data_IF_490824010556
#
_entry.id   IF_490824010556
#
_cell.length_a   1.000
_cell.length_b   1.000
_cell.length_c   1.000
_cell.angle_alpha   90.00
_cell.angle_beta   90.00
_cell.angle_gamma   90.00
#
_symmetry.space_group_name_H-M   'P 1'
#
loop_
_entity.id
_entity.type
_entity.pdbx_description
1 polymer ?
#
# COMPACT_ATOMS: atom_id res chain seq x y z
N UNK A 1 2.56 27.86 -14.69
CA UNK A 1 3.53 27.34 -13.69
C UNK A 1 3.41 26.95 -12.41
N UNK A 2 2.53 28.28 -11.79
CA UNK A 2 2.20 28.12 -10.47
C UNK A 2 1.18 27.54 -10.07
N UNK A 3 0.00 27.09 -11.13
CA UNK A 3 -0.73 26.11 -10.61
C UNK A 3 -0.40 24.97 -10.62
N UNK A 4 1.09 24.38 -11.13
CA UNK A 4 1.19 22.86 -10.76
C UNK A 4 2.40 23.35 -9.56
N UNK A 5 2.66 23.74 -9.67
CA UNK A 5 3.46 23.99 -8.10
C UNK A 5 2.80 23.38 -7.36
N UNK A 6 1.48 24.59 -6.79
CA UNK A 6 0.96 24.27 -6.17
C UNK A 6 0.12 23.11 -5.37
N UNK A 7 0.26 22.40 -6.77
CA UNK A 7 -0.51 21.01 -6.70
C UNK A 7 0.45 19.85 -6.40
N UNK A 8 1.30 19.95 -6.55
CA UNK A 8 3.12 19.11 -5.61
C UNK A 8 3.06 19.52 -4.50
N UNK A 9 3.42 20.37 -4.35
CA UNK A 9 3.56 21.03 -2.81
C UNK A 9 2.24 20.50 -1.56
N UNK A 10 1.12 20.47 -2.05
CA UNK A 10 0.01 19.29 -1.99
C UNK A 10 -0.02 18.09 -1.75
N UNK A 11 1.08 17.58 -2.78
CA UNK A 11 0.52 16.25 -2.23
C UNK A 11 2.35 15.86 -1.97
N UNK A 12 2.88 16.45 -1.60
CA UNK A 12 4.06 16.38 -0.51
C UNK A 12 3.50 16.50 1.28
N UNK A 13 2.34 17.61 1.02
CA UNK A 13 1.74 17.72 2.38
C UNK A 13 1.25 16.26 2.92
N UNK A 14 0.82 16.06 2.19
CA UNK A 14 -0.13 14.84 2.22
C UNK A 14 0.66 13.66 2.68
N UNK A 15 1.31 13.49 1.58
CA UNK A 15 2.90 12.28 1.72
C UNK A 15 3.17 12.16 3.17
N UNK A 16 3.48 13.40 3.97
CA UNK A 16 4.17 13.29 5.06
C UNK A 16 3.64 13.31 6.24
N UNK A 17 1.73 13.65 5.89
CA UNK A 17 0.88 13.77 7.09
C UNK A 17 0.58 11.80 6.89
N UNK A 18 0.39 11.11 5.90
CA UNK A 18 0.45 10.25 6.07
C UNK A 18 1.28 9.24 6.98
N UNK A 19 3.01 9.50 6.46
CA UNK A 19 3.60 9.07 7.03
C UNK A 19 3.84 9.24 8.56
N UNK A 20 3.35 10.58 9.09
CA UNK A 20 3.12 10.66 10.72
C UNK A 20 2.09 9.97 11.09
N UNK A 21 1.08 9.68 10.36
CA UNK A 21 -0.18 8.61 10.79
C UNK A 21 0.04 7.16 10.95
N UNK A 22 1.53 6.58 9.53
CA UNK A 22 1.22 5.55 9.67
C UNK A 22 2.84 5.13 10.72
N UNK A 23 3.41 5.55 10.85
CA UNK A 23 4.14 5.79 12.52
C UNK A 23 4.04 5.76 13.79
N UNK A 24 2.86 6.44 14.24
CA UNK A 24 2.25 6.56 15.19
C UNK A 24 0.79 5.61 15.24
N UNK A 25 0.87 4.91 14.38
CA UNK A 25 0.04 4.01 14.41
C UNK A 25 0.17 2.69 15.19
N UNK A 26 -0.75 2.00 16.13
CA UNK A 26 -0.68 0.87 16.80
C UNK A 26 -0.58 -0.07 16.34
N UNK A 27 0.15 -0.84 16.50
CA UNK A 27 0.45 -2.56 16.52
C UNK A 27 -0.62 -2.86 16.94
N UNK A 28 -0.89 -4.23 16.40
CA UNK A 28 -2.25 -4.85 16.66
C UNK A 28 -1.66 -6.23 16.99
N UNK A 29 -1.52 -6.76 17.93
CA UNK A 29 -0.77 -8.38 18.59
C UNK A 29 -1.82 -9.19 17.98
N UNK A 30 -1.60 -9.85 16.86
CA UNK A 30 -1.91 -11.28 16.35
C UNK A 30 -1.61 -12.42 16.72
N UNK A 31 -2.14 -13.90 16.83
CA UNK A 31 -1.55 -14.96 17.20
C UNK A 31 -0.17 -14.96 17.68
N UNK A 32 0.45 -15.73 18.91
CA UNK A 32 1.52 -15.72 19.31
C UNK A 32 2.55 -14.48 18.76
N UNK A 33 2.23 -13.57 19.35
CA UNK A 33 3.10 -12.29 19.43
C UNK A 33 3.53 -11.77 18.19
N UNK A 34 2.48 -12.02 16.70
CA UNK A 34 2.97 -11.74 15.66
C UNK A 34 2.21 -10.35 15.52
N UNK A 35 2.98 -9.31 14.96
CA UNK A 35 2.09 -7.89 14.87
C UNK A 35 2.08 -7.71 13.66
N UNK A 36 0.28 -7.08 13.37
CA UNK A 36 -0.11 -6.86 12.58
C UNK A 36 -0.73 -5.27 12.52
N UNK A 37 0.09 -4.77 11.61
CA UNK A 37 0.16 -3.65 10.96
C UNK A 37 -0.80 -2.45 10.25
N UNK A 38 -1.25 -1.62 10.16
CA UNK A 38 -2.46 -1.28 9.08
C UNK A 38 -1.58 -0.29 8.15
N UNK A 39 -1.07 -0.73 6.94
CA UNK A 39 -0.60 -0.47 5.65
C UNK A 39 -1.43 1.11 4.88
N UNK A 40 -1.40 1.92 5.62
CA UNK A 40 -2.08 3.43 5.25
C UNK A 40 -1.56 3.71 4.22
N UNK A 41 0.22 3.70 4.24
CA UNK A 41 1.05 3.96 3.06
C UNK A 41 0.31 3.21 1.44
N UNK A 42 0.20 2.10 1.93
CA UNK A 42 0.01 1.54 0.87
C UNK A 42 -1.66 1.77 0.28
N UNK A 43 -2.49 2.13 1.20
CA UNK A 43 -3.83 2.75 1.08
C UNK A 43 -3.11 4.37 -0.17
N UNK A 44 -2.48 4.72 0.67
CA UNK A 44 -2.09 5.94 -0.32
C UNK A 44 -1.55 5.92 -1.26
N UNK A 45 -0.91 4.94 -2.13
CA UNK A 45 -0.65 4.42 -3.07
C UNK A 45 -1.09 4.03 -4.05
N UNK A 46 -2.02 3.09 -3.73
CA UNK A 46 -3.49 3.00 -4.50
C UNK A 46 -3.91 4.11 -5.41
N UNK A 47 -4.51 5.08 -4.25
CA UNK A 47 -5.14 6.55 -4.56
C UNK A 47 -4.29 6.74 -5.42
N UNK A 48 -2.86 7.29 -5.25
CA UNK A 48 -1.83 7.90 -6.36
C UNK A 48 -2.02 7.14 -7.48
N UNK A 49 -1.66 5.64 -7.38
CA UNK A 49 -1.75 4.75 -8.70
C UNK A 49 -3.19 4.97 -9.80
N UNK A 50 -4.04 4.54 -9.38
CA UNK A 50 -5.61 4.75 -9.81
C UNK A 50 -5.75 6.12 -10.51
N UNK A 51 -5.69 7.30 -9.87
CA UNK A 51 -5.69 8.76 -10.45
C UNK A 51 -4.64 8.96 -10.99
N UNK A 52 -3.39 8.90 -10.50
CA UNK A 52 -2.95 9.38 -12.16
C UNK A 52 -2.15 8.91 -13.06
N UNK A 53 -2.08 7.53 -12.77
CA UNK A 53 -1.95 6.32 -13.89
C UNK A 53 -0.47 6.52 -13.99
N UNK A 54 0.57 7.22 -13.90
CA UNK A 54 2.12 7.57 -14.37
C UNK A 54 2.92 6.95 -13.62
N UNK A 55 3.63 6.06 -14.19
CA UNK A 55 4.93 5.06 -13.66
C UNK A 55 5.94 6.08 -13.01
N UNK A 56 5.94 7.16 -12.59
CA UNK A 56 6.87 7.90 -11.45
C UNK A 56 6.31 7.90 -10.43
N UNK A 57 4.90 7.47 -10.05
CA UNK A 57 4.78 6.34 -8.93
C UNK A 57 5.41 5.50 -8.79
N UNK A 58 5.76 4.47 -9.28
CA UNK A 58 7.06 3.30 -8.91
C UNK A 58 8.23 3.61 -8.35
N UNK A 59 8.82 4.96 -9.14
CA UNK A 59 10.12 5.43 -8.22
C UNK A 59 9.81 6.18 -7.04
N UNK A 60 8.61 6.51 -6.55
CA UNK A 60 8.31 7.66 -5.27
C UNK A 60 7.85 6.50 -4.76
N UNK A 61 7.36 4.97 -4.95
CA UNK A 61 7.19 4.03 -3.60
C UNK A 61 8.51 3.53 -3.77
N UNK A 62 9.17 3.44 -4.34
CA UNK A 62 10.76 2.95 -3.96
C UNK A 62 11.40 3.96 -2.77
N UNK A 63 11.53 5.13 -2.72
CA UNK A 63 11.77 5.98 -2.02
C UNK A 63 11.22 5.85 -0.56
N UNK A 64 9.66 6.48 -0.84
CA UNK A 64 8.68 6.25 -0.08
C UNK A 64 9.48 5.00 1.28
N UNK A 65 9.41 3.69 0.28
CA UNK A 65 10.02 2.27 1.16
C UNK A 65 11.03 2.20 2.07
N UNK A 66 12.19 2.48 0.90
CA UNK A 66 13.30 2.97 2.09
C UNK A 66 13.06 3.90 3.31
N UNK A 67 12.62 5.06 3.15
CA UNK A 67 11.95 5.81 4.37
C UNK A 67 11.06 4.99 5.56
N UNK A 68 10.34 4.44 4.77
CA UNK A 68 9.49 3.18 6.08
C UNK A 68 9.92 2.37 6.76
N UNK A 69 11.49 1.40 5.70
CA UNK A 69 12.34 0.45 6.42
C UNK A 69 13.12 1.53 7.36
N UNK A 70 13.38 2.90 7.15
CA UNK A 70 14.50 3.33 7.96
C UNK A 70 13.71 3.79 9.40
N UNK A 71 12.22 4.07 9.59
CA UNK A 71 11.53 4.10 10.29
C UNK A 71 11.03 3.30 11.30
N UNK A 72 10.64 2.07 10.46
CA UNK A 72 9.98 0.84 11.27
C UNK A 72 10.72 -0.15 11.56
N UNK A 73 11.71 -0.56 10.86
CA UNK A 73 12.68 -1.68 11.00
C UNK A 73 14.12 -1.36 10.23
N UNK A 74 14.96 -1.04 11.13
CA UNK A 74 16.44 -0.89 10.51
C UNK A 74 16.87 -1.93 9.68
N UNK A 75 16.32 -3.73 10.54
CA UNK A 75 17.11 -4.72 10.11
C UNK A 75 16.86 -5.38 8.35
N UNK A 76 16.08 -4.02 7.38
CA UNK A 76 15.13 -5.21 6.46
C UNK A 76 15.65 -3.85 5.60
N UNK A 77 16.18 -2.95 5.51
CA UNK A 77 16.64 -2.27 4.18
C UNK A 77 16.29 -2.54 2.80
N UNK A 78 15.72 -2.23 2.57
CA UNK A 78 15.30 -2.89 1.06
C UNK A 78 14.10 -3.20 0.69
N UNK A 79 14.02 -4.16 1.52
CA UNK A 79 12.62 -4.92 1.58
C UNK A 79 11.27 -4.13 1.14
N UNK A 80 10.54 -3.07 1.85
CA UNK A 80 10.07 -2.78 1.81
C UNK A 80 9.65 -1.72 0.25
N UNK A 81 11.31 -1.15 0.06
CA UNK A 81 11.44 -0.41 -0.97
C UNK A 81 11.12 -1.44 -2.48
N UNK A 82 11.63 -2.71 -2.40
CA UNK A 82 10.77 -3.62 -3.31
C UNK A 82 9.77 -3.78 -3.51
N UNK A 83 9.32 -4.03 -2.71
CA UNK A 83 7.74 -4.48 -2.33
C UNK A 83 7.18 -3.23 -3.01
N UNK A 84 6.95 -2.50 -2.38
CA UNK A 84 6.28 -1.41 -2.50
C UNK A 84 6.43 -0.99 -3.84
N UNK A 85 7.09 -0.66 -4.64
CA UNK A 85 8.01 -0.92 -6.24
C UNK A 85 6.73 -1.65 -6.88
N UNK A 86 6.96 -3.13 -6.42
CA UNK A 86 6.07 -4.10 -7.26
C UNK A 86 4.71 -3.73 -7.31
N UNK A 87 4.89 -3.43 -6.03
CA UNK A 87 3.34 -3.16 -6.03
C UNK A 87 2.19 -2.24 -6.53
N UNK A 88 2.87 -0.92 -6.51
CA UNK A 88 2.65 0.16 -7.22
C UNK A 88 2.52 -0.19 -8.51
N UNK A 89 3.64 -0.96 -9.24
CA UNK A 89 3.90 -1.33 -10.83
C UNK A 89 2.28 -1.89 -11.01
N UNK A 90 1.71 -2.92 -10.36
CA UNK A 90 0.74 -3.68 -10.45
C UNK A 90 -0.69 -3.22 -10.08
N UNK A 91 -0.71 -1.99 -9.60
CA UNK A 91 -1.73 -0.78 -9.14
C UNK A 91 -1.82 0.18 -10.49
N UNK A 92 -0.96 0.71 -10.88
CA UNK A 92 -0.76 1.27 -12.04
C UNK A 92 -1.26 0.31 -13.07
N UNK A 93 -0.87 -0.63 -13.61
CA UNK A 93 -1.65 -1.28 -14.50
C UNK A 93 -3.19 -1.60 -14.65
N UNK A 94 -3.65 -2.07 -13.28
CA UNK A 94 -5.08 -2.16 -13.35
C UNK A 94 -5.97 -0.89 -13.99
N UNK A 95 -4.95 0.30 -14.49
CA UNK A 95 -5.50 1.97 -14.75
C UNK A 95 -5.65 1.57 -16.42
N UNK A 96 -4.77 0.36 -17.11
CA UNK A 96 -4.46 0.41 -18.54
C UNK A 96 -5.63 -0.47 -18.89
N UNK A 97 -6.77 -1.51 -17.81
CA UNK A 97 -7.84 -2.48 -17.87
C UNK A 97 -9.16 -1.39 -17.13
N UNK A 98 -8.96 -0.02 -17.61
CA UNK A 98 -10.08 0.63 -16.55
C UNK A 98 -11.59 0.43 -17.48
N UNK A 99 -11.52 0.05 -18.55
CA UNK A 99 -12.24 0.02 -19.62
C UNK A 99 -13.13 -1.44 -19.90
N UNK A 100 -12.25 -2.67 -19.38
CA UNK A 100 -12.53 -3.78 -19.69
C UNK A 100 -12.83 -4.63 -18.35
N UNK A 101 -12.41 -3.79 -16.96
CA UNK A 101 -13.26 -4.73 -15.98
C UNK A 101 -13.91 -3.72 -15.05
N UNK A 102 -15.12 -4.61 -14.99
CA UNK A 102 -16.19 -4.17 -13.75
C UNK A 102 -15.47 -3.11 -12.44
N UNK A 103 -16.53 -2.75 -12.03
CA UNK A 103 -15.88 -2.15 -10.65
C UNK A 103 -15.42 -3.08 -10.15
N UNK A 104 -16.62 -4.38 -9.40
CA UNK A 104 -15.82 -5.33 -8.31
C UNK A 104 -14.72 -5.95 -8.71
N UNK A 105 -14.45 -6.36 -9.87
CA UNK A 105 -13.28 -6.91 -10.72
C UNK A 105 -12.31 -6.02 -10.40
N UNK A 106 -12.36 -4.51 -10.17
CA UNK A 106 -11.04 -3.93 -10.07
C UNK A 106 -10.80 -3.60 -8.40
N UNK A 107 -11.99 -3.90 -7.78
CA UNK A 107 -11.95 -4.10 -5.92
C UNK A 107 -11.14 -5.66 -5.46
N UNK A 108 -11.60 -6.59 -6.64
CA UNK A 108 -10.93 -8.04 -6.13
C UNK A 108 -9.72 -7.94 -6.58
N UNK A 109 -9.06 -7.09 -7.84
CA UNK A 109 -7.49 -7.05 -8.40
C UNK A 109 -6.66 -6.20 -6.95
N UNK A 110 -7.04 -5.16 -6.52
CA UNK A 110 -6.92 -4.99 -5.41
C UNK A 110 -6.82 -5.18 -4.31
N UNK A 111 -7.50 -6.03 -3.98
CA UNK A 111 -7.22 -7.34 -2.78
C UNK A 111 -6.21 -8.18 -3.20
N UNK A 112 -6.64 -8.78 -4.54
CA UNK A 112 -5.29 -9.71 -4.86
C UNK A 112 -3.73 -9.34 -4.37
N UNK A 113 -3.52 -8.14 -4.84
CA UNK A 113 -2.49 -7.07 -4.79
C UNK A 113 -2.26 -6.43 -3.77
N UNK A 114 -3.03 -6.68 -2.82
CA UNK A 114 -2.74 -6.15 -1.05
C UNK A 114 -1.97 -7.59 -0.26
N UNK A 115 -3.02 -8.55 -0.83
CA UNK A 115 -2.48 -10.08 -0.03
C UNK A 115 -1.29 -10.51 -0.82
N UNK A 116 -0.57 -10.54 -2.22
CA UNK A 116 -0.11 -10.41 -2.44
C UNK A 116 1.59 -9.56 -2.04
N UNK A 117 1.18 -8.36 -1.49
CA UNK A 117 2.33 -7.77 -0.98
C UNK A 117 2.40 -8.24 0.36
N UNK A 118 1.42 -8.42 0.78
CA UNK A 118 1.73 -8.68 2.45
C UNK A 118 2.00 -10.76 2.47
N UNK A 119 1.56 -11.07 1.93
CA UNK A 119 2.41 -12.11 1.31
C UNK A 119 4.12 -12.30 1.38
N UNK A 120 4.18 -11.85 0.44
CA UNK A 120 5.93 -11.45 0.19
C UNK A 120 6.32 -10.69 1.13
N UNK A 121 6.16 -10.10 1.83
CA UNK A 121 6.42 -9.17 3.14
C UNK A 121 6.97 -10.25 4.19
N UNK A 122 6.15 -10.95 4.52
CA UNK A 122 6.11 -11.93 5.78
C UNK A 122 6.66 -13.35 5.16
N UNK A 123 6.78 -13.71 4.29
CA UNK A 123 7.24 -14.88 3.94
C UNK A 123 8.85 -14.71 4.00
N UNK A 124 9.35 -13.27 3.88
CA UNK A 124 10.47 -13.05 3.89
C UNK A 124 10.99 -12.63 5.43
N UNK A 125 10.06 -11.94 5.88
CA UNK A 125 10.81 -12.12 7.52
C UNK A 125 10.23 -13.03 8.27
N UNK A 126 9.64 -14.00 8.45
CA UNK A 126 9.21 -15.01 9.26
C UNK A 126 9.72 -16.18 8.59
N UNK A 127 10.42 -16.98 9.46
CA UNK A 127 10.53 -18.43 9.53
C UNK A 127 9.53 -19.28 10.01
N UNK A 128 7.89 -19.37 9.81
CA UNK A 128 6.63 -20.08 10.45
C UNK A 128 6.17 -20.78 9.50
N UNK A 129 5.35 -21.07 9.52
CA UNK A 129 4.49 -22.45 9.01
C UNK A 129 3.88 -21.48 7.85
N UNK A 130 3.53 -21.58 6.75
CA UNK A 130 3.29 -21.07 5.27
C UNK A 130 1.46 -20.72 5.74
N UNK A 131 0.95 -21.73 6.33
CA UNK A 131 -0.33 -21.15 6.93
C UNK A 131 -0.41 -20.16 7.61
N UNK A 132 0.54 -19.93 8.96
CA UNK A 132 0.80 -18.66 9.85
C UNK A 132 0.74 -17.82 8.90
N UNK A 133 2.04 -17.52 8.18
CA UNK A 133 2.09 -16.64 7.01
C UNK A 133 1.06 -16.16 6.47
N UNK A 134 0.19 -16.97 5.83
CA UNK A 134 -0.91 -16.70 5.31
C UNK A 134 -2.61 -16.37 5.57
N UNK A 135 -2.48 -16.57 6.99
CA UNK A 135 -3.22 -16.15 8.12
C UNK A 135 -3.19 -14.92 8.34
N UNK A 136 -1.72 -14.86 8.55
CA UNK A 136 -1.35 -12.93 9.18
C UNK A 136 -1.69 -11.65 8.06
N UNK A 137 -1.06 -12.40 6.88
CA UNK A 137 -1.18 -11.71 5.39
C UNK A 137 -2.45 -11.40 5.18
N UNK A 138 -3.31 -12.45 5.15
CA UNK A 138 -4.78 -12.43 4.94
C UNK A 138 -5.69 -11.33 5.69
N UNK A 139 -5.48 -11.32 7.14
CA UNK A 139 -6.00 -10.39 8.17
C UNK A 139 -5.63 -9.27 7.91
N UNK A 140 -4.13 -8.68 7.41
CA UNK A 140 -3.78 -7.56 7.14
C UNK A 140 -4.15 -6.94 5.75
N UNK A 141 -4.41 -7.88 5.17
CA UNK A 141 -5.27 -7.40 3.99
C UNK A 141 -6.26 -6.95 3.80
N UNK A 142 -6.92 -7.83 4.45
CA UNK A 142 -8.46 -7.53 5.06
C UNK A 142 -8.99 -5.90 5.34
N UNK A 143 -7.77 -5.67 6.68
CA UNK A 143 -7.97 -4.83 7.51
C UNK A 143 -7.36 -3.33 6.05
N UNK A 144 -6.47 -3.47 5.56
CA UNK A 144 -6.07 -2.64 4.67
C UNK A 144 -6.84 -2.12 3.74
N UNK A 145 -7.49 -3.31 3.13
CA UNK A 145 -8.65 -2.87 2.25
C UNK A 145 -9.98 -2.74 2.68
N UNK A 146 -10.28 -2.96 3.88
CA UNK A 146 -11.60 -2.48 4.19
C UNK A 146 -11.24 -0.56 4.36
N UNK A 147 -10.12 -0.13 4.88
CA UNK A 147 -9.76 1.06 4.81
C UNK A 147 -10.07 1.82 3.61
N UNK A 148 -9.32 1.03 2.49
CA UNK A 148 -9.21 1.40 1.05
C UNK A 148 -11.00 1.82 0.76
N UNK A 149 -11.71 0.95 1.04
CA UNK A 149 -12.68 0.74 0.83
C UNK A 149 -13.78 1.75 1.22
N UNK A 150 -13.39 2.15 2.37
CA UNK A 150 -14.34 3.10 3.28
C UNK A 150 -13.89 4.68 2.48
N UNK A 151 -12.58 4.96 2.38
CA UNK A 151 -11.48 5.71 1.77
C UNK A 151 -12.53 6.36 0.12
N UNK A 152 -12.87 5.32 -0.49
CA UNK A 152 -13.11 5.04 -1.63
C UNK A 152 -14.26 5.72 -2.26
N UNK A 153 -15.05 5.17 -1.00
CA UNK A 153 -16.73 5.89 -1.51
C UNK A 153 -16.82 7.34 -1.13
N UNK A 154 -15.75 8.04 -0.49
CA UNK A 154 -15.71 9.40 -0.14
C UNK A 154 -15.07 10.04 -1.46
N UNK A 155 -14.03 9.77 -1.57
CA UNK A 155 -12.61 10.10 -2.42
C UNK A 155 -13.14 9.88 -3.99
N UNK A 156 -13.56 8.50 -4.13
CA UNK A 156 -13.31 8.63 -5.76
C UNK A 156 -14.76 7.75 -6.13
N UNK A 157 -15.37 8.21 -6.73
CA UNK A 157 -16.42 7.36 -7.95
C UNK A 157 -15.76 6.45 -8.69
N UNK A 158 -15.37 5.30 -7.77
CA UNK A 158 -14.72 4.19 -9.18
C UNK A 158 -15.52 3.80 -10.03
N UNK A 159 -15.52 4.39 -11.01
CA UNK A 159 -16.34 3.86 -12.67
C UNK A 159 -16.00 3.01 -12.70
#
# INVERSE_FOLDING_TARGET
>A
MFSLYNKTIYYIVISILVLTFQVNFPNIIFFNEHEINVDLVLVFITFLSILSGTYKIIIFSFFYGIILDIVLSTNEIGLLSFITSITSFLLISLKDYDNLWNRNMKFLSIFSIYLFHFLFFYLILFNDTFLVVFLISLFQAIFTFIIFYIISKFIVKVR
#
